data_IF_850338797468
#
_entry.id   IF_850338797468
#
_cell.length_a   1.000
_cell.length_b   1.000
_cell.length_c   1.000
_cell.angle_alpha   90.00
_cell.angle_beta   90.00
_cell.angle_gamma   90.00
#
_symmetry.space_group_name_H-M   'P 1'
#
loop_
_entity.id
_entity.type
_entity.pdbx_description
1 polymer ?
#
# COMPACT_ATOMS: atom_id res chain seq x y z
N UNK A 1 21.82 6.78 44.32
CA UNK A 1 22.41 6.87 46.04
C UNK A 1 22.98 5.65 46.52
N UNK A 2 23.07 6.19 47.90
CA UNK A 2 24.13 5.36 48.58
C UNK A 2 23.21 4.62 49.87
N UNK A 3 23.29 3.50 50.38
CA UNK A 3 22.91 2.97 51.40
C UNK A 3 24.15 2.57 52.71
N UNK A 4 23.88 3.41 53.63
CA UNK A 4 24.87 2.55 54.38
C UNK A 4 24.75 1.45 55.64
N UNK A 5 24.68 0.77 55.59
CA UNK A 5 24.29 -0.42 57.11
C UNK A 5 24.91 0.40 58.35
N UNK A 6 23.93 -0.52 59.67
CA UNK A 6 24.63 -0.24 61.00
C UNK A 6 25.78 -0.25 61.17
N UNK A 7 26.52 -1.68 60.31
CA UNK A 7 28.04 -2.23 60.81
C UNK A 7 29.26 -1.19 59.61
N UNK A 8 28.43 -0.06 59.28
CA UNK A 8 29.46 1.12 57.95
C UNK A 8 29.52 0.62 56.83
N UNK A 9 29.41 -0.34 56.46
CA UNK A 9 29.13 -1.20 55.03
C UNK A 9 28.22 -0.62 54.05
N UNK A 10 28.95 0.42 53.26
CA UNK A 10 28.31 1.12 52.07
C UNK A 10 27.98 0.11 50.79
N UNK A 11 26.91 0.07 49.98
CA UNK A 11 26.31 -0.12 48.67
C UNK A 11 25.79 0.59 47.96
N UNK A 12 25.93 1.14 47.00
CA UNK A 12 25.69 2.23 45.65
C UNK A 12 24.79 1.41 44.66
N UNK A 13 23.76 1.93 45.04
CA UNK A 13 22.44 1.94 44.40
C UNK A 13 22.24 2.37 43.11
N UNK A 14 22.29 1.63 41.83
CA UNK A 14 22.42 2.69 40.50
C UNK A 14 20.91 2.14 40.39
N UNK A 15 19.90 3.25 40.31
CA UNK A 15 19.10 3.94 38.99
C UNK A 15 19.21 3.64 38.02
N UNK A 16 18.70 2.91 37.20
CA UNK A 16 18.75 3.00 35.63
C UNK A 16 17.08 3.95 35.40
N UNK A 17 16.52 4.36 34.60
CA UNK A 17 15.48 5.31 34.01
C UNK A 17 15.40 5.15 32.82
N UNK A 18 14.59 4.28 32.44
CA UNK A 18 14.69 3.90 31.27
C UNK A 18 13.28 4.61 30.56
N UNK A 19 13.81 5.30 29.26
CA UNK A 19 13.25 6.43 28.58
C UNK A 19 11.75 5.50 27.52
N UNK A 20 10.60 5.86 28.11
CA UNK A 20 9.43 5.55 27.71
C UNK A 20 9.73 5.04 26.39
N UNK A 21 9.05 3.75 25.81
CA UNK A 21 8.72 3.87 24.39
C UNK A 21 7.40 4.80 23.24
N UNK A 22 8.22 5.64 21.97
CA UNK A 22 7.60 6.58 21.54
C UNK A 22 7.78 6.13 20.15
N UNK A 23 6.38 6.71 19.07
CA UNK A 23 6.54 6.29 18.07
C UNK A 23 6.15 7.87 16.78
N UNK A 24 7.24 8.06 16.12
CA UNK A 24 7.86 9.53 15.40
C UNK A 24 7.01 9.08 14.16
N UNK A 25 5.88 9.54 13.42
CA UNK A 25 5.27 9.43 12.27
C UNK A 25 4.92 10.58 11.76
N UNK A 26 4.54 10.78 9.93
CA UNK A 26 4.38 11.85 9.56
C UNK A 26 3.29 11.43 8.33
N UNK A 27 2.12 12.43 8.50
CA UNK A 27 1.19 11.75 7.04
C UNK A 27 2.09 12.20 6.02
N UNK A 28 1.16 11.01 5.08
CA UNK A 28 2.18 10.69 3.26
C UNK A 28 1.13 11.41 2.46
N UNK A 29 2.00 11.38 1.37
CA UNK A 29 0.71 11.66 -0.27
C UNK A 29 1.70 10.59 -0.74
N UNK A 30 1.02 9.97 -1.56
CA UNK A 30 0.94 9.48 -2.85
C UNK A 30 -0.02 9.53 -4.10
N UNK A 31 0.45 8.80 -5.31
CA UNK A 31 -0.57 8.68 -6.34
C UNK A 31 -1.14 7.40 -6.85
N UNK A 32 -1.78 7.62 -7.67
CA UNK A 32 -2.55 6.40 -7.99
C UNK A 32 -1.38 5.29 -9.12
N UNK A 33 -1.38 4.12 -9.13
CA UNK A 33 -0.34 3.25 -9.83
C UNK A 33 1.57 3.55 -8.95
N UNK A 34 1.54 4.25 -7.68
CA UNK A 34 2.71 4.64 -7.10
C UNK A 34 2.70 3.04 -6.39
N UNK A 35 4.07 2.41 -6.19
CA UNK A 35 4.75 1.09 -5.54
C UNK A 35 4.23 1.32 -3.97
N UNK A 36 3.50 0.27 -3.41
CA UNK A 36 3.42 0.48 -1.82
C UNK A 36 3.17 -0.63 -1.16
N UNK A 37 4.07 -1.48 -0.46
CA UNK A 37 4.23 -2.51 0.63
C UNK A 37 4.03 -2.19 1.90
N UNK A 38 4.14 -3.47 2.63
CA UNK A 38 4.37 -3.15 3.90
C UNK A 38 5.19 -2.81 4.39
N UNK A 39 6.03 -2.95 4.09
CA UNK A 39 8.13 -2.81 4.50
C UNK A 39 8.30 -1.08 4.41
N UNK A 40 7.59 -0.37 3.45
CA UNK A 40 6.99 0.76 2.94
C UNK A 40 6.50 1.29 4.22
N UNK A 41 5.39 0.86 4.44
CA UNK A 41 4.88 1.82 5.30
C UNK A 41 5.42 1.33 6.65
N UNK A 42 5.89 0.47 6.69
CA UNK A 42 6.73 0.08 8.38
C UNK A 42 7.76 1.05 8.67
N UNK A 43 8.70 1.39 7.12
CA UNK A 43 9.86 2.44 7.13
C UNK A 43 9.35 3.95 7.16
N UNK A 44 8.32 4.21 7.57
CA UNK A 44 7.42 5.63 7.14
C UNK A 44 7.58 6.26 8.73
N UNK A 45 7.55 4.90 9.97
CA UNK A 45 7.60 5.45 11.50
C UNK A 45 9.18 5.25 12.17
N UNK A 46 9.46 6.11 12.82
CA UNK A 46 10.65 5.78 13.56
C UNK A 46 10.28 5.27 14.98
N UNK A 47 9.87 4.24 15.38
CA UNK A 47 10.37 3.60 16.78
C UNK A 47 11.29 3.51 17.38
N UNK A 48 11.25 4.35 18.57
CA UNK A 48 11.51 4.87 19.73
C UNK A 48 11.74 4.00 21.03
N UNK A 49 13.22 3.40 21.41
CA UNK A 49 13.05 2.22 22.41
C UNK A 49 12.49 1.36 22.53
N UNK A 50 12.37 0.45 21.61
CA UNK A 50 11.10 -0.51 20.89
C UNK A 50 11.95 -1.75 21.97
N UNK A 51 12.91 -1.96 22.25
CA UNK A 51 13.91 -3.02 22.24
C UNK A 51 13.33 -4.30 22.81
N UNK A 52 12.90 -5.36 22.09
CA UNK A 52 12.40 -6.51 22.54
C UNK A 52 11.01 -6.36 22.51
N UNK A 53 10.04 -5.61 22.04
CA UNK A 53 8.77 -5.25 22.00
C UNK A 53 8.60 -5.14 20.69
N UNK A 54 7.23 -5.92 19.84
CA UNK A 54 7.14 -6.29 19.07
C UNK A 54 6.32 -4.77 18.10
N UNK A 55 6.66 -4.48 17.25
CA UNK A 55 6.02 -3.38 16.47
C UNK A 55 5.55 -3.56 15.37
N UNK A 56 4.29 -2.89 14.52
CA UNK A 56 3.69 -3.34 13.71
C UNK A 56 2.61 -1.87 13.54
N UNK A 57 2.05 -2.07 12.50
CA UNK A 57 0.87 -0.96 11.77
C UNK A 57 -0.43 -1.69 11.93
N UNK A 58 -1.60 -0.98 11.23
CA UNK A 58 -2.58 -1.31 11.28
C UNK A 58 -3.28 -0.46 10.75
N UNK A 59 -4.47 -0.94 9.44
CA UNK A 59 -5.30 0.29 8.52
C UNK A 59 -6.36 0.20 9.50
N UNK A 60 -7.06 1.23 10.07
CA UNK A 60 -8.28 1.69 10.59
C UNK A 60 -9.13 2.00 9.75
N UNK A 61 -10.06 1.41 9.70
CA UNK A 61 -11.40 1.36 8.63
C UNK A 61 -11.25 0.72 7.11
N UNK A 62 -11.06 1.35 6.07
CA UNK A 62 -11.52 0.63 4.86
C UNK A 62 -10.11 0.25 4.51
N UNK A 63 -9.21 -0.99 3.75
CA UNK A 63 -8.38 -1.76 3.28
C UNK A 63 -7.77 -0.58 2.33
N UNK A 64 -6.58 0.17 2.26
CA UNK A 64 -5.82 0.37 1.00
C UNK A 64 -5.72 -0.54 -0.01
N UNK A 65 -6.35 -0.11 -1.00
CA UNK A 65 -6.67 -0.74 -2.35
C UNK A 65 -5.27 -0.97 -2.71
N UNK A 66 -4.54 -1.88 -2.99
CA UNK A 66 -3.18 -2.73 -3.52
C UNK A 66 -3.12 -3.48 -4.51
N UNK A 67 -3.34 -3.64 -5.72
CA UNK A 67 -3.36 -4.52 -7.08
C UNK A 67 -2.03 -5.88 -6.55
N UNK A 68 -2.38 -7.06 -6.95
CA UNK A 68 -1.35 -7.99 -7.60
C UNK A 68 -0.03 -7.43 -7.14
N UNK A 69 0.45 -6.61 -8.02
CA UNK A 69 1.73 -5.70 -8.12
C UNK A 69 2.44 -5.06 -7.41
N UNK A 70 1.64 -4.63 -6.37
CA UNK A 70 1.92 -3.41 -4.94
C UNK A 70 1.48 -2.47 -5.18
N UNK A 71 0.91 -1.94 -6.39
CA UNK A 71 -0.01 -0.56 -6.64
C UNK A 71 -1.09 -0.49 -6.04
N UNK A 72 -1.24 1.03 -6.15
CA UNK A 72 -2.40 2.27 -5.65
C UNK A 72 -2.80 1.70 -6.57
N UNK A 73 -4.33 1.25 -6.70
CA UNK A 73 -5.48 1.52 -7.79
C UNK A 73 -6.44 2.07 -7.04
N UNK A 74 -6.89 3.00 -6.08
CA UNK A 74 -7.86 3.86 -5.70
C UNK A 74 -7.53 5.36 -5.03
N UNK A 75 -7.63 6.64 -5.82
CA UNK A 75 -7.64 7.49 -5.12
C UNK A 75 -8.14 7.79 -4.03
N UNK A 76 -8.01 8.38 -2.44
CA UNK A 76 -8.76 8.35 -1.57
C UNK A 76 -7.42 8.78 -0.26
N UNK A 77 -8.33 8.78 0.88
CA UNK A 77 -7.75 8.96 2.29
C UNK A 77 -7.77 7.59 3.33
N UNK A 78 -6.30 7.36 3.90
CA UNK A 78 -6.43 5.67 4.10
C UNK A 78 -6.08 6.29 5.58
N UNK A 79 -6.10 5.39 6.96
CA UNK A 79 -5.88 5.99 8.08
C UNK A 79 -4.80 4.88 8.56
N UNK A 80 -3.49 5.04 8.90
CA UNK A 80 -2.75 4.28 9.32
C UNK A 80 -2.35 4.05 10.90
N UNK A 81 -2.55 3.22 11.68
CA UNK A 81 -2.04 3.44 13.29
C UNK A 81 -0.60 2.61 13.30
N UNK A 82 0.05 2.56 13.90
CA UNK A 82 1.25 2.50 14.24
C UNK A 82 1.58 1.95 15.62
N UNK A 83 1.78 0.81 16.26
CA UNK A 83 1.91 0.37 17.68
C UNK A 83 2.98 -0.06 18.09
N UNK A 84 3.53 0.03 19.17
CA UNK A 84 4.41 -0.78 20.12
C UNK A 84 3.34 -1.58 20.95
N UNK A 85 4.06 -3.07 20.82
CA UNK A 85 3.08 -3.94 21.87
C UNK A 85 4.43 -4.23 22.90
N UNK A 86 3.56 -4.67 24.43
CA UNK A 86 4.44 -5.23 25.31
C UNK A 86 4.43 -6.44 25.93
N UNK A 87 5.60 -6.82 25.96
CA UNK A 87 5.82 -8.38 26.24
C UNK A 87 4.68 -9.56 27.12
N UNK A 88 3.59 -8.79 27.27
CA UNK A 88 2.79 -9.85 27.94
C UNK A 88 1.86 -10.33 27.09
N UNK A 89 1.56 -11.83 27.29
CA UNK A 89 0.78 -12.53 26.75
C UNK A 89 -0.91 -12.25 26.82
N UNK A 90 -1.28 -11.46 27.88
CA UNK A 90 -2.55 -11.69 28.51
C UNK A 90 -3.76 -10.68 28.17
N UNK A 91 -3.14 -9.29 27.76
CA UNK A 91 -4.27 -8.71 27.22
C UNK A 91 -3.24 -7.49 26.37
N UNK A 92 -3.71 -7.12 25.36
CA UNK A 92 -3.55 -6.13 23.96
C UNK A 92 -2.90 -5.11 25.13
N UNK A 93 -1.71 -4.91 25.43
CA UNK A 93 -0.78 -4.04 26.08
C UNK A 93 0.05 -3.00 24.80
N UNK A 94 -0.82 -2.29 24.64
CA UNK A 94 -0.11 -1.04 23.80
C UNK A 94 0.30 -0.51 24.50
N UNK A 95 1.69 0.35 24.51
CA UNK A 95 2.38 1.01 24.81
C UNK A 95 3.04 2.25 23.94
N UNK A 96 2.86 2.02 23.09
CA UNK A 96 1.95 3.65 22.38
C UNK A 96 1.93 3.14 21.03
N UNK A 97 1.37 4.22 20.53
CA UNK A 97 0.14 4.08 19.56
C UNK A 97 0.64 5.63 18.57
N UNK A 98 0.64 5.43 17.03
CA UNK A 98 0.65 7.25 16.85
C UNK A 98 -0.34 6.51 15.41
N UNK A 99 -1.49 7.36 15.01
CA UNK A 99 -2.09 7.62 13.58
C UNK A 99 -1.76 8.51 12.50
N UNK A 100 -1.39 8.33 11.47
CA UNK A 100 -0.78 8.99 10.65
C UNK A 100 -1.92 8.81 9.01
N UNK A 101 -2.07 9.96 8.42
CA UNK A 101 -3.25 9.97 7.09
C UNK A 101 -1.86 9.59 5.91
N UNK A 102 -2.67 8.54 5.04
CA UNK A 102 -2.19 8.12 3.68
C UNK A 102 -3.52 8.84 2.83
N UNK A 103 -2.46 9.98 1.82
CA UNK A 103 -3.18 10.64 0.59
C UNK A 103 -2.99 10.13 -0.39
N UNK A 104 -4.15 9.44 -0.98
CA UNK A 104 -3.50 9.28 -2.58
C UNK A 104 -4.30 9.69 -3.45
N UNK A 105 -3.79 10.83 -4.07
CA UNK A 105 -4.06 11.55 -5.61
C UNK A 105 -4.25 10.75 -6.75
N UNK A 106 -5.11 11.14 -7.72
CA UNK A 106 -4.99 10.86 -8.90
C UNK A 106 -3.55 11.53 -10.15
N UNK A 107 -2.91 10.31 -10.63
CA UNK A 107 -1.58 11.12 -11.53
C UNK A 107 -2.44 11.92 -11.79
N UNK A 108 -2.58 13.30 -12.31
CA UNK A 108 -2.55 14.05 -13.54
C UNK A 108 -2.28 13.76 -15.15
N UNK A 109 -3.49 13.20 -15.45
CA UNK A 109 -3.14 12.69 -17.07
C UNK A 109 -2.73 14.13 -17.60
N UNK A 110 -1.28 14.34 -18.42
CA UNK A 110 -1.34 15.17 -19.23
C UNK A 110 -2.94 15.17 -20.56
N UNK A 111 -3.17 16.46 -20.24
CA UNK A 111 -4.63 16.93 -20.72
C UNK A 111 -3.96 17.91 -22.47
N UNK A 112 -4.14 16.49 -23.10
CA UNK A 112 -3.62 17.05 -24.32
C UNK A 112 -5.12 17.99 -24.73
N UNK A 113 -4.75 19.10 -24.56
CA UNK A 113 -5.60 20.62 -24.86
C UNK A 113 -5.36 20.58 -26.62
N UNK A 114 -6.97 20.16 -27.33
CA UNK A 114 -7.27 20.07 -28.46
C UNK A 114 -6.90 21.11 -29.41
N UNK A 115 -6.65 22.36 -28.72
CA UNK A 115 -6.79 23.65 -29.01
C UNK A 115 -5.26 24.40 -29.99
N UNK A 116 -3.78 24.36 -30.24
CA UNK A 116 -2.88 24.93 -30.87
C UNK A 116 -2.45 24.54 -31.38
N UNK A 117 -2.44 25.43 -32.43
CA UNK A 117 -2.03 24.97 -34.40
C UNK A 117 -0.48 25.11 -34.45
N UNK A 118 0.25 24.07 -34.71
CA UNK A 118 1.71 24.33 -35.23
C UNK A 118 2.15 24.53 -36.59
N UNK A 119 2.84 25.93 -36.33
CA UNK A 119 3.44 26.27 -37.89
C UNK A 119 4.44 25.95 -38.03
N UNK A 120 4.56 25.41 -39.38
CA UNK A 120 5.66 24.86 -39.47
C UNK A 120 7.02 25.91 -39.85
N UNK A 121 8.14 24.52 -40.38
CA UNK A 121 9.22 25.14 -40.89
C UNK A 121 9.96 23.89 -41.76
N UNK A 122 9.97 24.08 -42.81
CA UNK A 122 10.58 23.19 -44.19
C UNK A 122 11.15 22.69 -44.62
N UNK A 123 10.99 22.07 -45.78
CA UNK A 123 12.37 21.86 -47.01
C UNK A 123 13.02 20.00 -46.67
N UNK A 124 12.49 19.44 -47.47
CA UNK A 124 12.70 19.32 -48.96
C UNK A 124 12.52 17.62 -48.84
N UNK A 125 12.13 16.46 -50.00
CA UNK A 125 11.48 17.40 -51.83
C UNK A 125 10.51 15.86 -51.51
N UNK A 126 9.62 15.73 -52.61
CA UNK A 126 9.66 14.95 -53.97
C UNK A 126 9.56 13.38 -53.67
N UNK A 127 8.29 13.04 -54.08
CA UNK A 127 7.38 12.92 -54.97
C UNK A 127 6.18 11.16 -54.49
N UNK A 128 5.03 11.64 -54.73
CA UNK A 128 4.14 11.04 -55.59
C UNK A 128 2.71 11.11 -55.13
N UNK A 129 1.36 11.82 -55.83
CA UNK A 129 0.15 11.65 -56.04
C UNK A 129 -0.77 9.92 -55.89
N UNK A 130 -1.65 10.37 -54.45
CA UNK A 130 -2.47 10.06 -54.95
C UNK A 130 -3.76 10.91 -53.67
N UNK A 131 -5.21 11.31 -54.08
CA UNK A 131 -5.86 11.85 -52.98
C UNK A 131 -6.67 10.51 -52.93
N UNK A 132 -6.67 9.82 -51.45
CA UNK A 132 -7.61 8.89 -50.67
C UNK A 132 -8.24 9.73 -49.12
N UNK A 133 -9.24 10.04 -48.87
CA UNK A 133 -10.10 10.79 -48.13
C UNK A 133 -9.53 9.74 -47.14
N UNK A 134 -9.88 10.08 -45.74
CA UNK A 134 -9.58 9.23 -44.28
C UNK A 134 -10.59 7.98 -44.27
N UNK A 135 -9.99 6.72 -44.22
CA UNK A 135 -10.81 5.81 -43.83
C UNK A 135 -11.47 6.00 -42.28
N UNK A 136 -12.93 6.63 -42.17
CA UNK A 136 -13.37 6.46 -40.78
C UNK A 136 -13.95 5.09 -40.66
N UNK A 137 -12.98 4.50 -39.76
CA UNK A 137 -13.07 3.01 -39.09
C UNK A 137 -13.72 3.35 -37.49
N UNK A 138 -15.03 3.80 -37.85
CA UNK A 138 -16.31 3.37 -37.35
C UNK A 138 -15.97 1.63 -37.20
N UNK A 139 -15.67 1.33 -35.94
CA UNK A 139 -16.19 -0.43 -35.55
C UNK A 139 -16.26 0.06 -34.49
N UNK A 140 -17.44 0.37 -33.69
CA UNK A 140 -17.99 -0.61 -32.90
C UNK A 140 -17.79 -2.20 -32.61
N UNK A 141 -17.62 -2.48 -32.53
CA UNK A 141 -18.42 -3.77 -31.61
C UNK A 141 -18.00 -4.17 -29.85
N UNK A 142 -18.81 -4.06 -29.14
CA UNK A 142 -18.90 -4.91 -27.74
C UNK A 142 -18.26 -6.24 -27.74
N UNK A 143 -16.92 -6.63 -27.88
CA UNK A 143 -16.50 -7.83 -27.36
C UNK A 143 -14.81 -7.83 -26.28
N UNK A 144 -15.13 -8.16 -25.12
CA UNK A 144 -13.94 -8.89 -24.53
C UNK A 144 -14.28 -9.06 -23.18
N UNK A 145 -15.99 -9.28 -22.66
CA UNK A 145 -16.00 -9.99 -21.72
C UNK A 145 -15.93 -11.32 -22.19
N UNK A 146 -14.92 -12.04 -22.01
CA UNK A 146 -14.86 -13.76 -22.47
C UNK A 146 -13.39 -14.34 -21.75
N UNK A 147 -13.29 -14.03 -20.67
CA UNK A 147 -11.81 -15.24 -19.74
C UNK A 147 -12.95 -15.11 -18.86
N UNK A 148 -13.54 -14.24 -17.77
CA UNK A 148 -14.03 -14.35 -16.68
C UNK A 148 -14.83 -15.33 -16.36
N UNK A 149 -16.11 -15.32 -17.05
CA UNK A 149 -17.25 -16.32 -17.34
C UNK A 149 -16.79 -17.90 -17.64
N UNK A 150 -15.54 -18.26 -18.13
CA UNK A 150 -15.24 -19.64 -18.67
C UNK A 150 -14.92 -20.25 -17.02
N UNK A 151 -14.13 -19.81 -16.35
CA UNK A 151 -13.19 -19.94 -14.98
C UNK A 151 -14.50 -20.77 -13.89
N UNK A 152 -15.60 -20.03 -14.00
CA UNK A 152 -16.79 -20.14 -13.39
C UNK A 152 -17.65 -21.58 -13.51
N UNK A 153 -17.57 -22.03 -14.86
CA UNK A 153 -18.21 -23.58 -15.21
C UNK A 153 -16.86 -24.70 -15.12
N UNK A 154 -16.28 -24.48 -14.81
CA UNK A 154 -15.33 -25.63 -14.40
C UNK A 154 -14.99 -26.28 -12.92
N UNK A 155 -15.74 -24.73 -11.86
CA UNK A 155 -15.78 -25.38 -10.49
C UNK A 155 -16.60 -25.81 -10.28
N UNK A 156 -18.06 -26.14 -10.97
CA UNK A 156 -18.95 -26.40 -10.36
C UNK A 156 -18.80 -27.91 -11.30
N UNK A 157 -18.71 -28.26 -12.46
CA UNK A 157 -18.24 -29.96 -12.93
C UNK A 157 -16.97 -30.41 -12.39
N UNK A 158 -16.51 -30.22 -11.31
CA UNK A 158 -15.45 -30.74 -11.01
C UNK A 158 -15.64 -31.48 -9.68
N UNK A 159 -17.05 -30.74 -9.43
CA UNK A 159 -17.45 -31.33 -7.77
C UNK A 159 -18.11 -32.42 -7.43
N UNK A 160 -19.13 -32.66 -9.01
CA UNK A 160 -19.95 -33.43 -8.79
C UNK A 160 -19.09 -35.29 -9.18
N UNK A 161 -17.81 -34.91 -10.39
CA UNK A 161 -16.89 -35.82 -10.41
C UNK A 161 -16.39 -36.73 -9.05
N UNK A 162 -15.91 -36.06 -8.69
CA UNK A 162 -15.01 -36.36 -7.04
C UNK A 162 -16.44 -37.06 -6.04
N UNK A 163 -17.60 -37.03 -6.52
CA UNK A 163 -18.63 -37.97 -5.57
C UNK A 163 -18.73 -39.24 -5.69
N UNK A 164 -18.60 -39.24 -6.89
CA UNK A 164 -18.84 -40.78 -7.71
C UNK A 164 -17.76 -41.86 -7.25
N UNK A 165 -16.60 -41.39 -7.30
CA UNK A 165 -15.50 -42.36 -6.80
C UNK A 165 -15.35 -43.11 -5.74
N UNK A 166 -15.89 -42.76 -4.35
CA UNK A 166 -15.95 -43.39 -3.46
C UNK A 166 -17.00 -44.35 -3.46
N UNK A 167 -17.81 -44.87 -4.14
CA UNK A 167 -18.67 -46.22 -4.04
C UNK A 167 -18.76 -46.94 -5.55
N UNK A 168 -17.50 -47.76 -5.66
CA UNK A 168 -17.78 -49.34 -6.06
C UNK A 168 -16.52 -50.04 -5.29
#
# INVERSE_FOLDING_TARGET
MILTAADGQTKTVKLTILSLPDIKATDKTMYVGDRLTKEDILNWATFINPEGMPVGFEVVGNAIPISATDQLTTSGTYTIKYYIQGKSRSVENILAEKEITLTVKEKEHPSVDPGKPKKSISKGNLTSKKKSLPNTGEQNTNTLYSIGILLLIMVLGGYTRMKYWKKK
#
